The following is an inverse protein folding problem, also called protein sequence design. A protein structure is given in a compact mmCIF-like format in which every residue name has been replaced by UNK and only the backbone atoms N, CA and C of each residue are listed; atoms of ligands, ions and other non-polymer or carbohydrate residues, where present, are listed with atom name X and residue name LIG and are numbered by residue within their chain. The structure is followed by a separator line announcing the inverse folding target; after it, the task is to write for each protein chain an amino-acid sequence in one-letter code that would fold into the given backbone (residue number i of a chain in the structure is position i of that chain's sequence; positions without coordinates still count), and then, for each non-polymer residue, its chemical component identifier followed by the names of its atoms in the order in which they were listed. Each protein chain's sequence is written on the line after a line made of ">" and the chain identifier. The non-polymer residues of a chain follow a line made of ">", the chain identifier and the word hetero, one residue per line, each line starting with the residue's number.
data_IF_240021150960
#
_entry.id   IF_240021150960
#
_cell.length_a   1.000
_cell.length_b   1.000
_cell.length_c   1.000
_cell.angle_alpha   90.00
_cell.angle_beta   90.00
_cell.angle_gamma   90.00
#
_symmetry.space_group_name_H-M   'P 1'
#
loop_
_entity.id
_entity.type
_entity.pdbx_description
1 polymer ?
#
# COMPACT_ATOMS: atom_id res chain seq x y z
N UNK A 1 1.54 -5.42 -7.68
CA UNK A 1 1.27 -5.29 -6.47
C UNK A 1 2.39 -5.28 -5.52
N UNK A 2 2.91 -5.16 -4.82
CA UNK A 2 3.91 -5.31 -3.91
C UNK A 2 3.65 -5.10 -2.39
N UNK A 3 3.88 -5.41 -1.39
CA UNK A 3 3.58 -4.86 -0.39
C UNK A 3 5.38 -5.27 0.54
N UNK A 4 5.74 -4.67 1.46
CA UNK A 4 6.72 -4.39 2.06
C UNK A 4 6.63 -3.84 3.64
N UNK A 5 7.38 -4.28 4.33
CA UNK A 5 7.29 -3.86 6.20
C UNK A 5 8.36 -3.57 6.03
N UNK A 6 9.21 -2.56 6.72
CA UNK A 6 10.14 -1.74 6.99
C UNK A 6 10.03 -2.03 9.18
N UNK A 7 11.03 -3.19 9.37
CA UNK A 7 11.11 -3.17 11.13
C UNK A 7 11.78 -2.48 11.44
N UNK A 8 12.61 -1.64 10.59
CA UNK A 8 13.87 -0.47 11.34
C UNK A 8 12.58 0.74 11.27
N UNK A 9 12.04 1.02 10.26
CA UNK A 9 11.14 2.02 10.09
C UNK A 9 9.73 2.35 11.04
N UNK A 10 9.13 0.92 10.93
CA UNK A 10 7.83 0.47 11.49
C UNK A 10 6.85 0.86 10.69
N UNK A 11 7.06 0.87 9.44
CA UNK A 11 6.49 1.04 7.89
C UNK A 11 6.02 -0.14 7.46
N UNK A 12 4.62 0.40 6.58
CA UNK A 12 4.12 -0.77 5.94
C UNK A 12 4.09 -0.27 4.47
N UNK A 13 4.57 -0.20 3.44
CA UNK A 13 4.42 -0.21 1.90
C UNK A 13 3.76 -0.83 1.06
N UNK A 14 2.44 -0.16 0.50
CA UNK A 14 1.98 -0.67 -0.56
C UNK A 14 1.43 -0.16 -1.80
N UNK A 15 3.04 -1.35 -2.53
CA UNK A 15 2.68 -0.70 -3.87
C UNK A 15 1.32 -1.43 -4.91
N UNK A 16 0.45 -0.48 -5.31
CA UNK A 16 -0.53 -0.73 -5.88
C UNK A 16 -0.36 -1.12 -7.65
N UNK A 17 0.17 -0.27 -7.87
CA UNK A 17 0.94 -0.36 -9.41
C UNK A 17 2.64 0.42 -9.89
N UNK A 18 2.71 -0.82 -10.66
CA UNK A 18 4.74 -0.14 -10.83
C UNK A 18 4.80 1.30 -12.22
N UNK A 19 5.07 1.80 -11.20
CA UNK A 19 4.67 3.63 -11.14
C UNK A 19 5.50 4.32 -10.44
N UNK A 20 5.86 5.16 -11.27
CA UNK A 20 7.04 6.20 -10.41
C UNK A 20 5.59 7.24 -9.52
N UNK A 21 5.84 7.46 -8.26
CA UNK A 21 5.17 8.48 -6.90
C UNK A 21 5.66 9.93 -8.11
N UNK A 22 4.52 10.39 -8.01
CA UNK A 22 4.68 12.12 -8.41
C UNK A 22 4.28 13.67 -7.39
N UNK A 23 3.58 12.72 -6.64
CA UNK A 23 2.81 13.37 -5.44
C UNK A 23 2.38 12.62 -4.13
N UNK A 24 2.12 13.09 -2.76
CA UNK A 24 1.64 12.00 -2.29
C UNK A 24 0.28 12.88 -1.22
N UNK A 25 -0.66 12.37 -0.70
CA UNK A 25 -1.63 12.98 -0.13
C UNK A 25 -1.99 12.37 1.09
N UNK A 26 -1.61 12.89 2.21
CA UNK A 26 -2.10 12.66 3.78
C UNK A 26 -3.51 12.72 3.83
N UNK A 27 -3.24 10.93 4.16
CA UNK A 27 -5.35 10.67 4.74
C UNK A 27 -5.40 11.04 6.48
N UNK A 28 -4.19 11.08 6.91
CA UNK A 28 -4.30 11.30 8.39
C UNK A 28 -2.37 11.11 8.77
N UNK A 29 -2.45 11.64 9.73
CA UNK A 29 -0.70 12.02 10.40
C UNK A 29 -0.14 10.32 10.03
N UNK A 30 1.11 10.07 9.89
CA UNK A 30 1.91 8.83 9.31
C UNK A 30 0.76 7.93 8.55
N UNK A 31 -0.24 8.41 7.83
CA UNK A 31 -1.08 7.43 6.23
C UNK A 31 -1.04 8.17 5.22
N UNK A 32 -0.15 7.81 3.93
CA UNK A 32 -0.21 8.75 3.03
C UNK A 32 -0.44 7.72 1.64
N UNK A 33 -1.09 8.60 0.80
CA UNK A 33 -1.16 7.82 -0.51
C UNK A 33 -0.21 8.23 -1.87
N UNK A 34 0.77 7.61 -2.32
CA UNK A 34 1.16 7.94 -3.45
C UNK A 34 0.64 8.11 -4.95
N UNK A 35 0.78 9.18 -5.40
CA UNK A 35 -0.17 9.04 -6.73
C UNK A 35 1.19 9.68 -7.59
N UNK A 36 0.73 9.53 -8.94
CA UNK A 36 1.05 9.86 -10.26
C UNK A 36 0.57 11.20 -11.05
N UNK A 37 1.66 11.66 -11.46
CA UNK A 37 1.02 13.11 -12.27
C UNK A 37 -0.58 13.05 -12.89
N UNK A 38 -1.04 12.06 -12.95
CA UNK A 38 -2.60 11.91 -13.67
C UNK A 38 -3.59 12.01 -12.06
N UNK A 39 -2.84 11.97 -10.80
CA UNK A 39 -3.62 11.99 -9.64
C UNK A 39 -3.93 10.13 -9.70
N UNK A 40 -3.69 9.21 -10.29
CA UNK A 40 -3.83 7.71 -10.35
C UNK A 40 -3.35 7.05 -8.91
N UNK A 41 -3.38 6.36 -7.94
CA UNK A 41 -3.32 5.58 -6.82
C UNK A 41 -1.65 4.97 -7.42
N UNK A 42 -0.42 4.98 -6.68
CA UNK A 42 0.45 4.36 -7.13
C UNK A 42 0.87 3.58 -6.18
N UNK A 43 0.93 3.75 -4.69
CA UNK A 43 1.06 3.32 -3.13
C UNK A 43 0.53 4.06 -2.16
N UNK A 44 0.30 3.04 -1.07
CA UNK A 44 0.26 3.42 -0.08
C UNK A 44 0.89 3.51 1.43
N UNK A 45 1.46 3.81 2.06
CA UNK A 45 2.69 4.07 3.07
C UNK A 45 1.50 4.48 4.41
N UNK A 46 1.89 3.73 5.27
CA UNK A 46 1.99 3.15 7.43
C UNK A 46 2.40 3.52 7.69
N UNK A 47 3.25 4.03 8.25
CA UNK A 47 3.76 4.41 9.32
C UNK A 47 3.41 4.35 10.71
N UNK A 48 4.29 3.73 12.18
CA UNK A 48 3.58 3.24 13.09
C UNK A 48 3.39 1.80 12.75
N UNK A 49 3.36 0.97 11.68
CA UNK A 49 2.24 0.26 11.14
C UNK A 49 2.22 -0.73 12.41
N UNK A 50 3.10 -1.14 13.35
CA UNK A 50 2.98 -2.64 14.37
C UNK A 50 1.75 -2.20 16.03
N UNK A 51 1.61 -0.39 15.52
CA UNK A 51 0.62 0.25 16.31
C UNK A 51 -0.78 0.63 15.57
N UNK A 52 -1.06 0.47 14.29
CA UNK A 52 -2.07 0.05 13.72
C UNK A 52 -2.85 -1.33 13.40
N UNK A 53 -1.91 -2.05 13.16
CA UNK A 53 -2.35 -3.25 12.74
C UNK A 53 -1.64 -4.39 13.97
N UNK A 54 -2.49 -5.47 13.91
CA UNK A 54 -2.41 -6.41 14.76
C UNK A 54 -1.01 -7.42 14.13
N UNK A 55 -0.29 -8.46 14.88
CA UNK A 55 0.66 -9.46 14.17
C UNK A 55 0.23 -9.93 13.43
N UNK A 56 -1.43 -10.47 13.45
CA UNK A 56 -1.82 -11.18 12.37
C UNK A 56 -2.22 -10.49 11.38
N UNK A 57 -2.71 -9.77 11.42
CA UNK A 57 -2.47 -8.49 9.76
C UNK A 57 -1.30 -8.66 9.06
N UNK A 58 -0.19 -8.29 9.83
CA UNK A 58 0.94 -7.57 9.20
C UNK A 58 1.71 -9.07 8.89
N UNK A 59 1.55 -10.76 9.19
CA UNK A 59 1.79 -11.64 8.98
C UNK A 59 0.94 -12.18 8.05
N UNK A 60 0.28 -11.86 7.12
CA UNK A 60 -0.77 -12.36 6.67
C UNK A 60 -1.22 -11.66 5.68
N UNK A 61 -1.13 -12.28 3.99
CA UNK A 61 -1.93 -11.61 3.17
C UNK A 61 -3.22 -12.37 2.73
N UNK A 62 -4.45 -11.94 2.51
CA UNK A 62 -5.38 -13.08 1.93
C UNK A 62 -6.00 -12.15 0.61
N UNK A 63 -5.87 -12.97 0.25
CA UNK A 63 -6.86 -12.82 -1.78
C UNK A 63 -7.89 -12.90 -1.93
N UNK A 64 -9.16 -12.28 -2.01
CA UNK A 64 -9.97 -13.32 -2.87
C UNK A 64 -10.67 -12.51 -3.69
N UNK A 65 -11.34 -13.87 -4.56
CA UNK A 65 -11.53 -13.46 -5.91
C UNK A 65 -10.72 -13.31 -6.78
N UNK A 66 -9.64 -13.70 -6.71
CA UNK A 66 -8.62 -13.03 -8.09
C UNK A 66 -8.74 -13.25 -9.31
N UNK A 67 -8.78 -12.20 -9.79
CA UNK A 67 -9.07 -12.20 -11.81
C UNK A 67 -7.91 -13.12 -11.93
N UNK A 68 -8.13 -14.08 -12.48
CA UNK A 68 -7.11 -15.09 -13.13
C UNK A 68 -7.09 -14.72 -14.79
N UNK A 69 -8.24 -14.09 -15.22
CA UNK A 69 -8.26 -14.11 -16.56
C UNK A 69 -8.27 -12.18 -16.62
N UNK A 70 -7.92 -11.52 -17.17
CA UNK A 70 -8.01 -10.07 -17.55
C UNK A 70 -9.35 -9.45 -17.68
N UNK A 71 -9.88 -8.48 -16.87
CA UNK A 71 -11.40 -8.75 -16.61
C UNK A 71 -11.61 -8.24 -18.61
N UNK A 72 -12.29 -8.72 -18.90
CA UNK A 72 -12.71 -8.62 -20.52
C UNK A 72 -13.50 -7.16 -20.53
N UNK A 73 -12.83 -6.13 -20.59
CA UNK A 73 -13.67 -4.83 -20.97
C UNK A 73 -14.94 -4.99 -21.96
#
# INVERSE_FOLDING_TARGET
>A
MKIEYDPEADALYIQIREAEPQDNIDIEDGVTVDVDGDRHIVGLEILDASKRLSPADLASITIEKLPLEPASR
#
